data_IF_565107192212
#
_entry.id   IF_565107192212
#
_cell.length_a   1.000
_cell.length_b   1.000
_cell.length_c   1.000
_cell.angle_alpha   90.00
_cell.angle_beta   90.00
_cell.angle_gamma   90.00
#
_symmetry.space_group_name_H-M   'P 1'
#
loop_
_entity.id
_entity.type
_entity.pdbx_description
1 polymer ?
#
# COMPACT_ATOMS: atom_id res chain seq x y z
N UNK A 1 -34.48 11.73 28.27
CA UNK A 1 -33.31 11.83 27.06
C UNK A 1 -32.23 10.70 27.30
N UNK A 2 -32.58 10.48 25.87
CA UNK A 2 -31.51 9.73 25.40
C UNK A 2 -30.47 10.66 24.68
N UNK A 3 -28.88 10.48 25.29
CA UNK A 3 -28.15 11.07 25.00
C UNK A 3 -27.46 9.63 24.09
N UNK A 4 -27.89 9.87 22.71
CA UNK A 4 -26.76 8.74 21.43
C UNK A 4 -25.58 9.46 21.80
N UNK A 5 -24.84 8.38 22.39
CA UNK A 5 -23.73 8.74 22.44
C UNK A 5 -22.97 8.84 21.16
N UNK A 6 -22.26 9.98 20.77
CA UNK A 6 -21.56 10.19 19.54
C UNK A 6 -20.65 8.85 19.47
N UNK A 7 -20.94 7.65 18.79
CA UNK A 7 -19.73 6.53 18.11
C UNK A 7 -18.44 7.93 17.69
N UNK A 8 -17.60 7.64 18.46
CA UNK A 8 -16.01 8.20 18.22
C UNK A 8 -16.10 7.50 17.02
N UNK A 9 -16.00 7.97 15.47
CA UNK A 9 -15.21 7.78 14.25
C UNK A 9 -13.66 6.78 15.15
N UNK A 10 -13.53 5.45 14.57
CA UNK A 10 -12.09 5.07 14.64
C UNK A 10 -11.39 6.01 13.91
N UNK A 11 -9.92 6.72 14.99
CA UNK A 11 -9.16 7.15 14.62
C UNK A 11 -8.48 6.62 13.04
N UNK A 12 -8.32 7.46 12.33
CA UNK A 12 -7.23 7.27 11.16
C UNK A 12 -5.90 7.89 10.87
N UNK A 13 -4.66 7.00 10.96
CA UNK A 13 -3.26 7.24 10.64
C UNK A 13 -2.61 7.22 9.47
N UNK A 14 -2.17 8.05 9.08
CA UNK A 14 -0.86 7.88 7.75
C UNK A 14 -0.01 7.35 7.77
N UNK A 15 0.55 6.76 7.16
CA UNK A 15 1.42 5.25 7.30
C UNK A 15 3.17 5.81 8.52
N UNK A 16 3.16 7.21 8.59
CA UNK A 16 4.35 7.77 9.21
C UNK A 16 3.89 8.38 10.96
N UNK A 17 2.68 7.75 10.89
CA UNK A 17 2.08 8.09 12.52
C UNK A 17 1.83 6.93 13.07
N UNK A 18 2.72 5.82 12.39
CA UNK A 18 2.11 4.67 13.15
C UNK A 18 3.58 4.12 13.14
N UNK A 19 3.03 3.17 14.39
CA UNK A 19 4.50 2.59 15.51
C UNK A 19 5.16 1.56 14.40
N UNK A 20 6.38 1.16 14.49
CA UNK A 20 7.20 -0.03 14.07
C UNK A 20 6.27 -1.23 13.53
N UNK A 21 5.81 -1.49 14.97
CA UNK A 21 4.88 -2.83 14.63
C UNK A 21 3.45 -2.88 13.66
N UNK A 22 2.87 -1.55 14.09
CA UNK A 22 1.43 -1.72 12.45
C UNK A 22 2.52 -0.85 11.53
N UNK A 23 3.38 -0.47 11.02
CA UNK A 23 3.86 0.06 10.01
C UNK A 23 4.66 -1.53 9.09
N UNK A 24 4.88 -2.45 9.95
CA UNK A 24 5.24 -3.99 9.11
C UNK A 24 4.02 -4.27 8.97
N UNK A 25 2.60 -4.17 10.04
CA UNK A 25 1.22 -4.59 9.30
C UNK A 25 1.24 -4.35 8.48
N UNK A 26 1.12 -3.53 7.73
CA UNK A 26 0.64 -2.25 6.76
C UNK A 26 1.72 -2.59 5.58
N UNK A 27 3.09 -2.71 5.57
CA UNK A 27 3.60 -3.34 4.83
C UNK A 27 3.10 -5.01 4.54
N UNK A 28 2.45 -5.45 4.92
CA UNK A 28 2.75 -7.13 4.58
C UNK A 28 1.33 -6.92 4.23
N UNK A 29 0.09 -6.52 4.48
CA UNK A 29 -0.99 -6.10 3.98
C UNK A 29 -0.55 -5.66 2.07
N UNK A 30 0.17 -4.69 2.08
CA UNK A 30 0.65 -4.23 0.82
C UNK A 30 0.96 -4.67 -0.42
N UNK A 31 2.35 -5.46 -0.18
CA UNK A 31 3.30 -6.10 -0.69
C UNK A 31 2.31 -7.10 -1.34
N UNK A 32 1.44 -7.85 -0.94
CA UNK A 32 0.59 -8.76 -2.26
C UNK A 32 -0.31 -8.16 -3.36
N UNK A 33 -0.92 -7.27 -2.63
CA UNK A 33 -1.20 -6.60 -3.42
C UNK A 33 -0.39 -5.90 -4.90
N UNK A 34 0.78 -4.91 -4.55
CA UNK A 34 1.63 -4.31 -5.13
C UNK A 34 2.29 -5.34 -6.10
N UNK A 35 2.62 -6.40 -5.72
CA UNK A 35 2.99 -7.50 -6.59
C UNK A 35 2.19 -8.05 -7.87
N UNK A 36 1.06 -8.49 -7.21
CA UNK A 36 -0.28 -8.73 -8.04
C UNK A 36 -0.19 -7.41 -9.05
N UNK A 37 -0.49 -6.01 -8.96
CA UNK A 37 -0.44 -5.59 -10.15
C UNK A 37 1.07 -5.38 -10.85
N UNK A 38 2.01 -5.56 -10.04
CA UNK A 38 3.55 -5.56 -10.82
C UNK A 38 3.58 -6.73 -12.09
N UNK A 39 2.75 -7.59 -11.72
CA UNK A 39 2.39 -9.12 -13.10
C UNK A 39 1.50 -8.30 -13.77
N UNK A 40 0.37 -7.70 -13.39
CA UNK A 40 -0.39 -7.27 -14.70
C UNK A 40 0.33 -6.07 -15.52
N UNK A 41 1.47 -5.29 -15.40
CA UNK A 41 1.84 -4.61 -15.30
C UNK A 41 1.08 -3.00 -15.28
N UNK A 42 0.37 -2.93 -14.21
CA UNK A 42 -0.65 -1.78 -13.56
C UNK A 42 -0.29 -1.79 -12.49
N UNK A 43 0.97 -0.90 -12.69
CA UNK A 43 1.34 -0.12 -11.57
C UNK A 43 1.73 1.49 -11.73
N UNK A 44 0.27 2.27 -12.40
CA UNK A 44 0.50 3.89 -12.96
C UNK A 44 0.12 4.51 -11.66
N UNK A 45 -0.45 4.39 -10.72
CA UNK A 45 -1.09 5.29 -9.73
C UNK A 45 0.06 5.19 -8.80
N UNK A 46 0.76 3.99 -8.47
CA UNK A 46 1.78 3.94 -7.43
C UNK A 46 3.08 4.63 -7.87
N UNK A 47 2.80 4.28 -9.17
CA UNK A 47 4.59 5.06 -10.11
C UNK A 47 4.57 6.49 -9.56
N UNK A 48 3.32 6.95 -9.97
CA UNK A 48 2.23 8.45 -10.04
C UNK A 48 2.85 8.99 -8.65
N UNK A 49 2.75 8.06 -7.91
CA UNK A 49 2.49 8.88 -6.39
C UNK A 49 3.77 8.86 -5.76
N UNK A 50 4.92 8.00 -5.82
CA UNK A 50 5.86 7.61 -5.27
C UNK A 50 7.01 7.74 -6.39
N UNK A 51 8.04 7.71 -5.18
CA UNK A 51 9.80 8.00 -5.25
C UNK A 51 9.70 6.82 -6.81
N UNK A 52 10.16 6.87 -7.89
CA UNK A 52 10.87 6.43 -9.19
C UNK A 52 12.22 5.65 -8.75
N UNK A 53 12.51 5.64 -7.59
CA UNK A 53 13.82 5.18 -7.41
C UNK A 53 13.54 3.73 -6.26
N UNK A 54 12.55 4.11 -5.22
CA UNK A 54 12.08 3.07 -4.67
C UNK A 54 11.11 2.19 -5.26
N UNK A 55 10.22 2.94 -6.40
CA UNK A 55 9.50 1.59 -7.12
C UNK A 55 10.36 0.85 -8.12
N UNK A 56 11.45 1.17 -8.56
CA UNK A 56 12.32 0.44 -9.07
C UNK A 56 13.13 -0.31 -8.48
N UNK A 57 13.44 0.19 -7.30
CA UNK A 57 14.29 -1.25 -6.42
C UNK A 57 13.04 -2.40 -6.00
N UNK A 58 12.21 -1.98 -5.89
CA UNK A 58 11.03 -3.47 -5.69
C UNK A 58 10.80 -3.52 -7.18
N UNK A 59 10.92 -3.60 -8.13
CA UNK A 59 10.52 -3.73 -9.55
C UNK A 59 11.78 -4.70 -10.02
N UNK A 60 12.90 -4.68 -9.55
CA UNK A 60 14.40 -4.60 -9.96
C UNK A 60 14.00 -6.57 -9.39
N UNK A 61 13.56 -6.37 -8.17
CA UNK A 61 13.64 -7.78 -7.67
C UNK A 61 12.34 -8.55 -8.11
N UNK A 62 11.35 -8.10 -8.44
CA UNK A 62 10.17 -8.40 -8.91
C UNK A 62 10.98 -8.97 -10.57
N UNK A 63 11.59 -7.84 -10.97
CA UNK A 63 11.52 -8.76 -12.52
C UNK A 63 12.80 -9.92 -12.41
N UNK A 64 13.77 -10.03 -11.56
CA UNK A 64 14.60 -11.08 -11.62
C UNK A 64 13.71 -12.58 -10.99
N UNK A 65 12.32 -12.45 -10.48
CA UNK A 65 11.86 -13.55 -9.77
C UNK A 65 10.40 -13.79 -10.56
N UNK A 66 10.12 -12.85 -11.62
CA UNK A 66 8.87 -12.66 -12.24
C UNK A 66 7.98 -14.36 -12.44
N UNK A 67 8.84 -14.98 -12.68
CA UNK A 67 8.08 -16.61 -12.87
C UNK A 67 8.05 -17.35 -11.71
N UNK A 68 8.01 -16.72 -10.66
CA UNK A 68 7.39 -17.21 -9.32
C UNK A 68 5.60 -17.05 -9.01
N UNK A 69 5.13 -17.55 -8.11
CA UNK A 69 3.19 -17.11 -7.35
C UNK A 69 3.60 -15.97 -6.86
N UNK A 70 2.53 -15.11 -6.68
CA UNK A 70 2.76 -13.72 -5.95
C UNK A 70 3.20 -13.79 -4.79
N UNK A 71 2.56 -15.02 -4.21
CA UNK A 71 3.17 -15.36 -2.40
C UNK A 71 4.85 -15.45 -2.62
N UNK A 72 5.46 -16.29 -2.95
CA UNK A 72 6.76 -16.45 -3.40
C UNK A 72 7.37 -15.24 -3.38
N UNK A 73 7.24 -14.21 -4.38
CA UNK A 73 7.84 -12.86 -5.18
C UNK A 73 8.00 -11.96 -4.15
N UNK A 74 6.29 -11.69 -3.26
CA UNK A 74 6.15 -11.55 -2.38
C UNK A 74 6.70 -11.41 -1.32
N UNK A 75 7.14 -13.39 -1.00
CA UNK A 75 8.34 -13.18 0.32
C UNK A 75 9.60 -12.76 -0.15
N UNK A 76 10.14 -12.90 -0.99
CA UNK A 76 11.22 -12.49 -1.70
C UNK A 76 11.08 -10.95 -1.86
N UNK A 77 10.63 -10.10 -2.14
CA UNK A 77 10.48 -8.77 -2.80
C UNK A 77 10.79 -7.97 -1.17
N UNK A 78 10.01 -8.58 -0.23
CA UNK A 78 10.03 -8.21 1.40
C UNK A 78 11.36 -8.27 1.86
N UNK A 79 11.71 -9.64 1.78
CA UNK A 79 13.41 -9.72 2.14
C UNK A 79 14.34 -8.85 1.94
N UNK A 80 14.20 -8.08 0.91
CA UNK A 80 15.23 -7.99 -0.05
C UNK A 80 14.92 -6.22 -0.02
N UNK A 81 13.91 -5.29 -0.05
CA UNK A 81 13.33 -4.17 -0.06
C UNK A 81 12.33 -3.88 0.90
N UNK A 82 12.10 -4.36 2.20
CA UNK A 82 11.51 -3.72 2.80
C UNK A 82 11.41 -2.24 2.95
N UNK A 83 12.38 -1.41 3.28
CA UNK A 83 12.35 -0.25 3.50
C UNK A 83 11.89 0.50 1.89
N UNK A 84 12.26 -0.14 1.25
CA UNK A 84 11.54 0.72 -0.72
C UNK A 84 9.97 0.60 -0.23
N UNK A 85 9.40 -0.39 0.12
CA UNK A 85 8.28 -0.59 1.05
C UNK A 85 7.32 0.52 1.40
N UNK A 86 8.27 0.66 2.89
CA UNK A 86 7.41 1.68 3.86
C UNK A 86 8.15 3.15 2.80
N UNK A 87 8.70 3.13 1.99
CA UNK A 87 9.28 4.48 1.69
C UNK A 87 7.70 4.33 0.74
N UNK A 88 7.39 3.94 -0.27
CA UNK A 88 6.22 3.73 -1.37
C UNK A 88 4.93 4.00 -0.38
N UNK A 89 5.04 3.39 0.61
CA UNK A 89 4.03 3.57 1.72
C UNK A 89 3.27 4.96 2.36
N UNK A 90 4.85 5.57 2.43
CA UNK A 90 4.78 6.77 3.09
C UNK A 90 3.96 7.83 2.32
N UNK A 91 4.40 7.45 0.78
CA UNK A 91 4.12 8.79 -0.39
C UNK A 91 2.68 8.28 -0.62
N UNK A 92 2.12 7.15 0.15
CA UNK A 92 0.29 7.06 -0.18
C UNK A 92 -0.74 7.90 0.71
N UNK A 93 -1.60 7.81 0.17
CA UNK A 93 -2.41 8.91 1.38
C UNK A 93 -3.93 7.51 1.90
N UNK A 94 -3.13 6.94 1.60
CA UNK A 94 -3.76 5.53 2.68
C UNK A 94 -4.00 5.99 4.54
N UNK A 95 -5.03 5.23 4.40
CA UNK A 95 -4.93 5.33 6.46
C UNK A 95 -5.65 4.36 6.81
N UNK A 96 -4.84 3.73 8.35
CA UNK A 96 -4.39 2.43 8.77
C UNK A 96 -5.11 3.31 9.90
N UNK A 97 -5.70 1.62 10.97
CA UNK A 97 -6.19 2.00 12.42
C UNK A 97 -4.69 2.11 13.15
N UNK A 98 -4.84 2.19 14.12
CA UNK A 98 -3.69 2.10 15.59
C UNK A 98 -2.97 0.81 15.40
N UNK A 99 -3.25 -0.95 14.68
CA UNK A 99 -2.89 -1.47 14.46
C UNK A 99 -1.82 -1.72 12.95
N UNK A 100 -2.10 -0.64 12.66
CA UNK A 100 -1.54 -0.90 10.72
C UNK A 100 -2.69 -1.36 10.00
N UNK A 101 -3.26 -1.90 9.80
CA UNK A 101 -5.03 -2.49 8.91
C UNK A 101 -5.03 -1.05 8.02
N UNK A 102 -5.25 -1.38 6.80
CA UNK A 102 -6.25 -0.22 6.11
C UNK A 102 -7.42 0.06 6.14
N UNK A 103 -8.00 1.15 6.29
CA UNK A 103 -9.31 1.39 6.91
C UNK A 103 -9.71 1.15 5.73
N UNK A 104 -9.66 0.99 4.48
CA UNK A 104 -10.51 0.56 3.09
C UNK A 104 -9.59 -0.07 2.33
N UNK A 105 -10.03 -1.42 1.96
CA UNK A 105 -8.91 -2.20 0.60
C UNK A 105 -8.03 -1.36 0.18
N UNK A 106 -7.27 -2.25 -0.37
CA UNK A 106 -5.91 -1.50 -1.23
C UNK A 106 -6.71 -1.73 -3.00
N UNK A 107 -7.43 -2.49 -3.20
CA UNK A 107 -8.17 -2.70 -4.52
C UNK A 107 -9.23 -1.36 -4.57
N UNK A 108 -10.12 -1.58 -3.52
CA UNK A 108 -11.05 0.29 -3.51
C UNK A 108 -10.04 1.62 -3.79
N UNK A 109 -9.02 1.40 -2.77
CA UNK A 109 -8.17 2.47 -2.86
C UNK A 109 -7.36 3.02 -4.46
N UNK A 110 -7.48 1.96 -4.90
CA UNK A 110 -6.45 1.87 -6.13
C UNK A 110 -8.21 2.38 -7.67
N UNK A 111 -9.20 1.75 -7.42
CA UNK A 111 -10.19 2.03 -8.19
C UNK A 111 -10.67 3.76 -7.83
N UNK A 112 -11.03 3.68 -6.72
CA UNK A 112 -10.81 5.10 -6.08
C UNK A 112 -10.05 6.41 -7.02
N UNK A 113 -8.56 5.97 -6.83
CA UNK A 113 -7.85 6.92 -7.64
C UNK A 113 -7.89 6.73 -9.17
N UNK A 114 -8.18 5.75 -9.62
CA UNK A 114 -8.36 6.08 -10.96
C UNK A 114 -9.86 6.80 -11.43
N UNK A 115 -10.76 6.59 -10.81
CA UNK A 115 -12.34 7.10 -10.99
C UNK A 115 -11.97 8.24 -11.02
N UNK A 116 -11.03 9.17 -10.27
CA UNK A 116 -10.63 10.60 -9.79
C UNK A 116 -9.88 10.90 -11.29
N UNK A 117 -8.58 10.82 -11.94
CA UNK A 117 -7.79 10.76 -12.69
C UNK A 117 -9.04 10.71 -13.73
N UNK A 118 -10.11 10.09 -14.10
CA UNK A 118 -10.98 10.11 -15.01
C UNK A 118 -12.31 11.30 -15.29
N UNK A 119 -12.02 11.99 -13.89
CA UNK A 119 -12.79 12.98 -13.75
C UNK A 119 -12.41 14.37 -14.16
N UNK A 120 -11.15 14.57 -13.66
CA UNK A 120 -10.05 15.26 -14.47
C UNK A 120 -9.84 16.18 -16.12
N UNK A 121 -10.61 15.01 -16.78
CA UNK A 121 -10.42 15.00 -17.96
C UNK A 121 -11.25 15.47 -18.32
#
# INVERSE_FOLDING_TARGET
>A
MVVKGRQKMPEQYQFNQLNDEAQTVAVMEFAPFYVAHFKHDDLEIIVALADDRLVAEINHVLGENRQGTIEHDTAVSLRMTVAAYRGVLAALDMTYDQRGHTTTTWQQWYADKHAGLIKEN
#
